data_IF_484300332086
#
_entry.id   IF_484300332086
#
_cell.length_a   1.000
_cell.length_b   1.000
_cell.length_c   1.000
_cell.angle_alpha   90.00
_cell.angle_beta   90.00
_cell.angle_gamma   90.00
#
_symmetry.space_group_name_H-M   'P 1'
#
loop_
_entity.id
_entity.type
_entity.pdbx_description
1 polymer ?
#
# COMPACT_ATOMS: atom_id res chain seq x y z
N UNK A 1 3.71 17.91 6.56
CA UNK A 1 5.03 18.00 7.64
C UNK A 1 4.03 17.99 9.09
N UNK A 2 4.63 17.15 10.09
CA UNK A 2 4.33 16.87 11.44
C UNK A 2 5.60 17.37 12.44
N UNK A 3 5.09 18.15 13.19
CA UNK A 3 6.45 18.40 14.50
C UNK A 3 5.87 18.43 15.79
N UNK A 4 6.00 17.68 16.56
CA UNK A 4 5.69 17.92 18.17
C UNK A 4 3.98 17.69 18.36
N UNK A 5 3.82 16.16 17.27
CA UNK A 5 1.87 15.99 17.54
C UNK A 5 1.16 17.10 16.50
N UNK A 6 1.75 18.13 15.96
CA UNK A 6 1.02 19.01 15.37
C UNK A 6 1.44 19.11 13.69
N UNK A 7 0.41 19.02 13.11
CA UNK A 7 0.54 19.64 11.63
C UNK A 7 1.11 21.03 11.14
N UNK A 8 2.10 21.95 10.65
CA UNK A 8 2.86 22.68 10.79
C UNK A 8 3.01 23.05 9.01
N UNK A 9 2.85 21.82 8.19
CA UNK A 9 2.78 22.24 7.03
C UNK A 9 1.88 21.31 6.16
N UNK A 10 1.40 21.70 5.09
CA UNK A 10 0.57 20.82 3.89
C UNK A 10 0.35 21.32 2.29
N UNK A 11 1.09 20.75 1.75
CA UNK A 11 1.55 20.92 0.42
C UNK A 11 1.56 19.42 -0.31
N UNK A 12 1.78 20.00 -1.56
CA UNK A 12 2.50 19.10 -2.76
C UNK A 12 4.26 19.02 -2.07
N UNK A 13 4.50 17.93 -2.35
CA UNK A 13 6.63 17.48 -1.81
C UNK A 13 6.80 18.65 -2.50
N UNK A 14 7.31 18.96 -4.20
CA UNK A 14 7.80 19.46 -4.48
C UNK A 14 7.54 21.36 -4.53
N UNK A 15 6.44 21.85 -4.33
CA UNK A 15 6.02 23.28 -4.07
C UNK A 15 6.17 23.93 -2.56
N UNK A 16 6.92 22.82 -1.66
CA UNK A 16 7.19 22.60 -0.08
C UNK A 16 9.04 23.08 -0.09
N UNK A 17 9.40 22.05 -1.21
CA UNK A 17 10.56 22.21 -1.67
C UNK A 17 10.89 23.68 -2.10
N UNK A 18 9.72 24.07 -3.25
CA UNK A 18 10.21 25.89 -3.60
C UNK A 18 10.74 26.79 -2.28
N UNK A 19 10.23 26.51 -1.08
CA UNK A 19 10.16 27.25 -0.25
C UNK A 19 11.10 26.78 0.60
N UNK A 20 12.41 28.11 0.23
CA UNK A 20 13.55 26.80 1.26
C UNK A 20 13.65 27.74 2.20
N UNK A 21 12.66 28.25 3.04
CA UNK A 21 12.41 28.59 4.74
C UNK A 21 11.76 27.78 4.84
N UNK A 22 10.61 26.17 4.13
CA UNK A 22 10.12 25.41 4.61
C UNK A 22 10.78 24.40 5.69
N UNK A 23 9.83 23.93 6.85
CA UNK A 23 10.93 22.82 7.36
C UNK A 23 10.76 21.36 6.81
N UNK A 24 9.82 20.91 5.96
CA UNK A 24 9.98 20.16 4.73
C UNK A 24 11.51 20.04 4.12
N UNK A 25 11.94 21.68 3.62
CA UNK A 25 13.20 21.89 2.92
C UNK A 25 14.20 21.42 3.47
N UNK A 26 14.08 22.12 4.76
CA UNK A 26 14.89 21.90 6.13
C UNK A 26 15.04 20.66 6.52
N UNK A 27 14.30 19.82 6.59
CA UNK A 27 14.58 17.67 6.66
C UNK A 27 15.17 17.23 5.59
N UNK A 28 15.00 17.96 4.79
CA UNK A 28 15.29 17.31 2.92
C UNK A 28 16.96 17.70 2.90
N UNK A 29 17.35 18.61 3.38
CA UNK A 29 18.98 19.40 3.05
C UNK A 29 19.28 18.79 4.19
N UNK A 30 18.81 18.03 5.41
CA UNK A 30 19.30 16.95 6.72
C UNK A 30 20.34 16.18 6.05
N UNK A 31 19.57 15.12 5.31
CA UNK A 31 19.79 14.38 4.42
C UNK A 31 21.06 14.58 3.59
N UNK A 32 21.44 15.67 3.34
CA UNK A 32 22.42 16.32 2.58
C UNK A 32 23.06 15.66 1.19
N UNK A 33 23.91 15.68 0.54
CA UNK A 33 24.45 15.61 -0.65
C UNK A 33 23.40 14.74 -1.79
N UNK A 34 23.84 13.77 -2.48
CA UNK A 34 23.00 12.85 -3.79
C UNK A 34 21.39 12.46 -2.88
N UNK A 35 21.34 12.44 -1.80
CA UNK A 35 20.18 12.06 -1.02
C UNK A 35 18.95 13.38 -1.51
N UNK A 36 19.30 14.62 -0.92
CA UNK A 36 18.50 15.98 -1.01
C UNK A 36 18.26 15.82 -2.32
N UNK A 37 18.94 16.02 -3.35
CA UNK A 37 18.96 15.89 -4.78
C UNK A 37 17.93 14.82 -5.54
N UNK A 38 18.49 13.54 -5.60
CA UNK A 38 17.25 12.64 -5.49
C UNK A 38 15.62 12.98 -4.83
N UNK A 39 15.60 13.23 -3.94
CA UNK A 39 14.37 13.41 -3.36
C UNK A 39 13.46 15.02 -4.05
N UNK A 40 14.43 16.10 -4.08
CA UNK A 40 13.85 17.19 -4.97
C UNK A 40 13.92 16.96 -6.64
N UNK A 41 14.39 15.65 -7.01
CA UNK A 41 13.82 15.43 -8.59
C UNK A 41 12.94 14.05 -8.40
N UNK A 42 12.81 13.74 -7.65
CA UNK A 42 11.38 12.77 -7.42
C UNK A 42 10.46 13.58 -6.96
N UNK A 43 10.27 14.63 -6.18
CA UNK A 43 9.31 15.48 -5.94
C UNK A 43 9.03 16.09 -7.29
N UNK A 44 10.23 16.68 -7.56
CA UNK A 44 9.45 17.32 -9.12
C UNK A 44 9.04 16.55 -10.11
N UNK A 45 9.17 15.30 -10.42
CA UNK A 45 8.80 13.99 -11.36
C UNK A 45 7.48 13.67 -11.05
N UNK A 46 6.80 13.53 -9.85
CA UNK A 46 5.97 13.31 -9.30
C UNK A 46 4.83 14.79 -9.49
N UNK A 47 5.06 15.64 -9.52
CA UNK A 47 4.42 17.27 -9.42
C UNK A 47 3.94 17.03 -10.86
N UNK A 48 5.18 16.95 -11.71
CA UNK A 48 4.85 16.95 -13.36
C UNK A 48 3.94 16.29 -14.17
N UNK A 49 3.96 14.68 -13.36
CA UNK A 49 3.14 13.45 -13.65
C UNK A 49 1.63 14.13 -13.20
N UNK A 50 1.44 14.72 -11.81
CA UNK A 50 0.23 15.12 -11.29
C UNK A 50 -0.17 16.35 -12.60
N UNK A 51 0.44 17.08 -12.50
CA UNK A 51 -0.21 18.31 -13.92
C UNK A 51 -0.30 17.72 -15.59
N UNK A 52 0.19 16.60 -16.00
CA UNK A 52 0.00 15.77 -17.62
C UNK A 52 -1.20 15.22 -16.86
N UNK A 53 -1.48 14.08 -15.79
CA UNK A 53 -2.80 13.59 -15.22
C UNK A 53 -3.75 14.59 -15.57
N UNK A 54 -4.01 15.60 -14.54
CA UNK A 54 -4.68 16.77 -14.70
C UNK A 54 -5.09 16.73 -16.28
N UNK A 55 -4.61 17.36 -17.13
CA UNK A 55 -4.73 17.84 -18.60
C UNK A 55 -5.68 17.17 -19.37
N UNK A 56 -5.11 15.29 -19.57
CA UNK A 56 -5.61 14.26 -19.52
C UNK A 56 -7.01 14.14 -18.64
N UNK A 57 -7.38 14.46 -18.02
CA UNK A 57 -8.64 13.95 -17.49
C UNK A 57 -9.92 14.75 -17.62
N UNK A 58 -9.69 16.05 -18.20
CA UNK A 58 -10.92 16.72 -18.73
C UNK A 58 -11.32 15.99 -20.00
N UNK A 59 -10.42 15.26 -21.10
CA UNK A 59 -11.02 14.54 -21.82
C UNK A 59 -10.92 13.73 -22.29
N UNK A 60 -11.12 12.72 -20.72
CA UNK A 60 -11.48 11.59 -21.21
C UNK A 60 -12.71 10.91 -19.96
N UNK A 61 -13.87 11.39 -19.71
CA UNK A 61 -14.98 10.77 -18.89
C UNK A 61 -15.70 10.63 -20.10
N UNK A 62 -15.72 9.46 -20.56
CA UNK A 62 -16.49 9.07 -21.40
C UNK A 62 -16.70 7.64 -21.37
N UNK A 63 -17.36 6.82 -20.83
CA UNK A 63 -17.23 5.30 -20.67
C UNK A 63 -16.86 4.25 -20.18
N UNK A 64 -16.71 4.21 -18.77
CA UNK A 64 -16.80 2.82 -18.25
C UNK A 64 -18.08 2.31 -18.00
N UNK A 65 -19.17 2.48 -18.51
CA UNK A 65 -20.54 1.48 -18.12
C UNK A 65 -20.13 -0.20 -17.26
N UNK A 66 -20.29 -0.28 -15.95
CA UNK A 66 -20.35 -1.68 -15.66
C UNK A 66 -21.39 -2.42 -16.09
N UNK A 67 -21.06 -3.13 -17.22
CA UNK A 67 -21.78 -4.11 -17.79
C UNK A 67 -21.33 -5.17 -17.81
N UNK A 68 -21.09 -5.83 -16.42
CA UNK A 68 -21.86 -7.22 -16.83
C UNK A 68 -21.95 -7.84 -15.24
N UNK A 69 -23.41 -7.82 -14.54
CA UNK A 69 -23.61 -8.32 -13.68
C UNK A 69 -24.36 -9.89 -14.28
N UNK A 70 -23.81 -10.82 -14.90
CA UNK A 70 -24.43 -11.68 -15.55
C UNK A 70 -25.03 -12.54 -14.81
N UNK A 71 -25.94 -12.46 -14.51
CA UNK A 71 -26.87 -13.55 -13.33
C UNK A 71 -26.93 -15.35 -14.16
N UNK A 72 -26.23 -15.77 -13.37
CA UNK A 72 -26.49 -17.36 -12.90
C UNK A 72 -26.76 -17.95 -11.52
N UNK A 73 -28.01 -17.94 -11.24
CA UNK A 73 -28.87 -18.84 -10.61
C UNK A 73 -29.78 -19.09 -11.40
N UNK A 74 -29.53 -20.45 -11.22
CA UNK A 74 -30.94 -21.23 -11.47
C UNK A 74 -30.11 -22.81 -10.59
N UNK A 75 -30.73 -23.00 -9.54
CA UNK A 75 -31.37 -24.49 -9.35
C UNK A 75 -30.49 -25.54 -9.12
N UNK A 76 -30.33 -25.84 -7.50
CA UNK A 76 -30.80 -27.19 -6.85
C UNK A 76 -31.51 -27.18 -5.37
N UNK A 77 -32.94 -26.89 -5.67
CA UNK A 77 -33.26 -27.49 -3.76
C UNK A 77 -32.47 -28.76 -3.57
N UNK A 78 -32.24 -28.40 -2.06
CA UNK A 78 -32.60 -29.19 -1.23
C UNK A 78 -32.49 -28.67 0.40
N UNK A 79 -33.72 -29.49 1.16
CA UNK A 79 -33.73 -29.08 2.55
C UNK A 79 -33.05 -29.65 3.54
N UNK A 80 -32.72 -29.35 4.72
CA UNK A 80 -32.19 -30.14 5.74
C UNK A 80 -32.30 -31.61 5.73
N UNK A 81 -31.51 -32.55 6.32
CA UNK A 81 -31.72 -33.15 7.32
C UNK A 81 -30.13 -34.95 7.73
N UNK A 82 -29.85 -34.06 8.71
CA UNK A 82 -29.41 -35.13 9.41
C UNK A 82 -28.23 -35.21 9.36
N UNK A 83 -27.06 -35.80 11.02
CA UNK A 83 -25.97 -35.77 11.57
C UNK A 83 -25.50 -37.51 10.74
N UNK A 84 -24.09 -37.45 10.17
CA UNK A 84 -23.57 -38.52 11.18
C UNK A 84 -21.96 -37.85 11.00
N UNK A 85 -21.18 -38.72 11.95
CA UNK A 85 -19.86 -38.93 12.46
C UNK A 85 -19.25 -39.67 12.01
N UNK A 86 -18.12 -38.96 11.53
CA UNK A 86 -17.00 -40.21 11.18
C UNK A 86 -15.79 -39.47 10.72
N UNK A 87 -15.28 -39.68 12.00
CA UNK A 87 -13.75 -39.47 12.30
C UNK A 87 -12.94 -40.87 11.82
N UNK A 88 -11.80 -40.79 10.97
CA UNK A 88 -10.90 -41.71 11.03
C UNK A 88 -9.45 -41.25 11.66
N UNK A 89 -8.87 -41.09 12.60
CA UNK A 89 -7.89 -41.12 13.12
C UNK A 89 -7.05 -42.07 12.45
N UNK A 90 -5.77 -42.06 12.36
CA UNK A 90 -4.64 -42.75 12.49
C UNK A 90 -3.17 -42.19 12.40
N UNK A 91 -2.69 -42.19 13.05
CA UNK A 91 -1.09 -41.75 13.87
C UNK A 91 0.04 -41.96 12.37
N UNK A 92 0.95 -41.34 12.47
CA UNK A 92 2.57 -42.12 12.33
C UNK A 92 3.00 -40.52 11.62
N UNK A 93 4.09 -40.01 11.96
CA UNK A 93 4.76 -39.91 13.06
C UNK A 93 6.26 -40.16 12.46
N UNK A 94 6.98 -39.00 12.41
CA UNK A 94 8.28 -38.59 12.48
C UNK A 94 9.04 -37.48 12.76
N UNK A 95 9.20 -37.53 14.48
CA UNK A 95 9.79 -36.72 15.05
C UNK A 95 11.62 -36.55 14.45
N UNK A 96 12.46 -35.51 13.92
CA UNK A 96 13.61 -35.26 13.88
C UNK A 96 13.94 -33.60 14.17
N UNK A 97 14.44 -33.10 14.52
CA UNK A 97 15.25 -33.50 15.67
C UNK A 97 15.58 -31.37 15.85
N UNK A 98 15.71 -31.76 17.29
CA UNK A 98 15.57 -30.42 18.27
C UNK A 98 17.55 -29.80 18.03
N UNK A 99 18.05 -28.95 18.16
CA UNK A 99 19.17 -28.44 18.04
C UNK A 99 19.31 -26.82 18.11
N UNK A 100 18.62 -26.69 19.57
CA UNK A 100 19.10 -25.87 20.64
C UNK A 100 20.21 -25.76 20.52
N UNK A 101 21.26 -24.66 20.51
CA UNK A 101 22.83 -24.14 21.46
C UNK A 101 22.53 -22.92 21.21
N UNK A 102 21.86 -22.56 22.21
CA UNK A 102 21.87 -20.95 23.24
C UNK A 102 23.48 -20.75 23.87
N UNK A 103 24.06 -19.64 24.11
CA UNK A 103 25.33 -19.58 25.14
C UNK A 103 26.66 -19.66 24.56
N UNK A 104 26.98 -18.17 24.68
CA UNK A 104 27.80 -17.24 25.47
C UNK A 104 29.45 -18.11 25.85
N UNK A 105 30.56 -17.86 25.26
CA UNK A 105 31.78 -17.00 26.23
C UNK A 105 32.42 -16.89 25.10
#
# INVERSE_FOLDING_TARGET
VLHEGRLVEFDEPYELLQKKSSRFSELVQEVGGKGSEKLLEMARKAHHRRLKENDSAFGSQHLRSNSERSSDERGRDTPNGITDNHVPGKANGTVSSIAEHDSIR
#
